data_IF_237049896093
#
_entry.id   IF_237049896093
#
_cell.length_a   1.000
_cell.length_b   1.000
_cell.length_c   1.000
_cell.angle_alpha   90.00
_cell.angle_beta   90.00
_cell.angle_gamma   90.00
#
_symmetry.space_group_name_H-M   'P 1'
#
loop_
_entity.id
_entity.type
_entity.pdbx_description
1 polymer ?
#
# COMPACT_ATOMS: atom_id res chain seq x y z
N UNK A 1 7.34 46.61 41.94
CA UNK A 1 7.94 44.85 42.22
C UNK A 1 7.06 44.66 42.85
N UNK A 2 5.74 44.64 42.99
CA UNK A 2 4.93 44.25 44.13
C UNK A 2 4.05 43.11 43.65
N UNK A 3 3.63 42.50 42.78
CA UNK A 3 2.77 42.25 42.03
C UNK A 3 3.13 40.65 41.90
N UNK A 4 4.27 40.17 41.22
CA UNK A 4 4.81 39.10 41.33
C UNK A 4 4.85 38.58 42.81
N UNK A 5 4.90 38.97 43.75
CA UNK A 5 4.41 38.56 45.17
C UNK A 5 3.32 38.21 45.42
N UNK A 6 2.34 38.43 45.38
CA UNK A 6 1.17 38.41 45.32
C UNK A 6 0.13 37.29 44.59
N UNK A 7 0.51 37.21 43.78
CA UNK A 7 0.48 35.63 42.77
C UNK A 7 0.96 34.47 43.47
N UNK A 8 1.85 34.48 44.54
CA UNK A 8 3.02 33.37 44.96
C UNK A 8 2.11 32.63 46.35
N UNK A 9 1.78 34.26 46.97
CA UNK A 9 1.19 33.65 48.27
C UNK A 9 -0.21 33.19 48.12
N UNK A 10 -0.74 33.80 47.01
CA UNK A 10 -2.12 33.36 46.82
C UNK A 10 -2.36 31.66 46.21
N UNK A 11 -1.45 31.16 45.45
CA UNK A 11 -1.36 29.88 45.28
C UNK A 11 -0.41 29.44 46.81
N UNK A 12 -0.65 29.35 47.37
CA UNK A 12 0.41 28.90 48.57
C UNK A 12 -0.99 28.97 49.24
N UNK A 13 -1.73 29.75 49.63
CA UNK A 13 -2.59 29.78 50.57
C UNK A 13 -4.30 29.32 49.97
N UNK A 14 -4.16 28.82 48.56
CA UNK A 14 -5.40 28.09 47.88
C UNK A 14 -5.08 26.77 48.46
N UNK A 15 -3.73 26.17 48.26
CA UNK A 15 -3.35 24.92 47.79
C UNK A 15 -3.61 24.69 49.66
N UNK A 16 -2.73 25.33 50.56
CA UNK A 16 -3.22 25.00 51.64
C UNK A 16 -4.84 24.80 52.15
N UNK A 17 -5.28 25.79 51.71
CA UNK A 17 -6.99 25.48 52.15
C UNK A 17 -7.90 24.20 50.89
N UNK A 18 -7.11 24.04 49.74
CA UNK A 18 -7.56 23.10 49.14
C UNK A 18 -7.03 21.61 50.05
N UNK A 19 -6.04 21.73 51.25
CA UNK A 19 -5.63 20.06 51.51
C UNK A 19 -6.32 19.89 53.05
N UNK A 20 -7.03 21.57 53.37
CA UNK A 20 -7.99 21.69 54.64
C UNK A 20 -9.46 21.01 54.26
N UNK A 21 -9.67 21.22 52.93
CA UNK A 21 -10.79 20.77 52.59
C UNK A 21 -11.48 19.88 51.91
N UNK A 22 -10.03 18.55 51.81
CA UNK A 22 -10.47 17.51 51.09
C UNK A 22 -9.87 17.66 49.53
N UNK A 23 -9.17 18.53 49.02
CA UNK A 23 -8.79 18.93 47.65
C UNK A 23 -9.50 20.04 46.98
N UNK A 24 -9.05 20.58 45.52
CA UNK A 24 -10.03 21.15 44.95
C UNK A 24 -11.33 20.94 44.59
N UNK A 25 -12.50 21.91 44.17
CA UNK A 25 -13.44 21.01 44.22
C UNK A 25 -13.92 20.81 42.99
N UNK A 26 -14.38 19.47 43.14
CA UNK A 26 -14.12 18.50 41.43
C UNK A 26 -15.51 19.16 40.76
N UNK A 27 -15.64 19.07 39.63
CA UNK A 27 -16.74 19.15 38.59
C UNK A 27 -16.85 17.58 37.88
N UNK A 28 -17.75 17.38 37.06
CA UNK A 28 -18.12 16.24 35.98
C UNK A 28 -18.04 16.45 34.96
N UNK A 29 -17.62 15.84 34.33
CA UNK A 29 -17.20 15.56 32.89
C UNK A 29 -17.30 14.61 32.33
N UNK A 30 -18.32 14.60 31.77
CA UNK A 30 -19.56 13.34 30.81
C UNK A 30 -18.79 13.35 29.51
N UNK A 31 -18.04 11.99 29.26
CA UNK A 31 -16.84 12.01 28.27
C UNK A 31 -17.73 11.05 27.22
N UNK A 32 -18.18 11.23 26.04
CA UNK A 32 -18.79 10.84 25.17
C UNK A 32 -17.90 10.38 23.78
N UNK A 33 -17.68 8.81 23.18
CA UNK A 33 -16.71 7.85 22.35
C UNK A 33 -17.49 7.56 21.20
N UNK A 34 -18.65 7.70 20.93
CA UNK A 34 -19.48 6.66 19.86
C UNK A 34 -20.17 5.20 20.66
N UNK A 35 -19.42 4.38 20.15
CA UNK A 35 -19.96 2.69 20.52
C UNK A 35 -18.52 2.42 20.81
N UNK A 36 -17.62 2.91 21.82
CA UNK A 36 -16.35 2.22 22.10
C UNK A 36 -16.00 1.62 23.72
N UNK A 37 -15.66 0.79 23.82
CA UNK A 37 -15.07 0.55 25.13
C UNK A 37 -13.49 0.48 25.53
N UNK A 38 -13.39 1.44 26.33
CA UNK A 38 -11.84 1.38 26.53
C UNK A 38 -11.58 2.14 28.03
N UNK A 39 -10.45 2.70 28.51
CA UNK A 39 -9.97 3.36 29.60
C UNK A 39 -9.82 4.77 28.99
N UNK A 40 -10.46 5.41 29.95
CA UNK A 40 -10.03 7.15 30.10
C UNK A 40 -8.86 7.33 31.07
N UNK A 41 -8.16 8.68 30.45
CA UNK A 41 -6.72 9.43 31.55
C UNK A 41 -7.26 10.54 31.04
N UNK A 42 -6.64 11.13 32.53
CA UNK A 42 -6.62 12.94 32.88
C UNK A 42 -5.15 13.41 33.11
N UNK A 43 -4.91 13.67 32.12
CA UNK A 43 -3.54 13.99 32.05
C UNK A 43 -2.37 13.18 32.51
N UNK A 44 -2.89 11.90 31.57
CA UNK A 44 -1.91 10.82 31.90
C UNK A 44 -2.36 9.78 32.55
N UNK A 45 -2.77 9.87 33.64
CA UNK A 45 -3.27 9.00 35.02
C UNK A 45 -5.19 8.21 34.85
N UNK A 46 -5.00 7.13 35.09
CA UNK A 46 -6.16 6.82 34.94
C UNK A 46 -7.34 6.81 35.67
N UNK A 47 -8.48 7.26 35.10
CA UNK A 47 -9.16 8.11 36.03
C UNK A 47 -10.95 7.19 36.00
N UNK A 48 -11.13 6.63 34.82
CA UNK A 48 -12.06 5.55 34.73
C UNK A 48 -12.60 4.88 33.35
N UNK A 49 -13.26 3.94 33.16
CA UNK A 49 -13.54 3.33 31.80
C UNK A 49 -14.44 3.80 31.28
N UNK A 50 -14.14 3.32 29.93
CA UNK A 50 -15.81 3.70 29.26
C UNK A 50 -16.34 2.73 28.83
N UNK A 51 -17.81 2.50 28.64
CA UNK A 51 -18.53 1.27 28.32
C UNK A 51 -19.68 1.88 27.39
N UNK A 52 -19.70 1.44 26.41
CA UNK A 52 -21.31 1.63 25.72
C UNK A 52 -20.94 3.66 24.79
N UNK A 53 -19.76 3.55 24.92
CA UNK A 53 -18.98 5.08 24.58
C UNK A 53 -19.73 5.83 25.36
N UNK A 54 -19.64 6.03 26.33
CA UNK A 54 -20.17 6.92 27.63
C UNK A 54 -19.72 6.84 29.01
N UNK A 55 -19.39 7.56 29.59
CA UNK A 55 -18.69 7.36 30.92
C UNK A 55 -18.91 8.96 31.68
N UNK A 56 -19.21 9.21 33.05
CA UNK A 56 -18.86 10.14 33.67
C UNK A 56 -17.76 10.39 35.06
N UNK A 57 -17.02 10.99 34.77
CA UNK A 57 -16.09 11.13 35.62
C UNK A 57 -15.37 11.95 36.75
N UNK A 58 -14.93 12.43 37.68
CA UNK A 58 -15.15 13.42 38.45
C UNK A 58 -13.70 13.96 38.84
N UNK A 59 -13.03 15.30 38.00
CA UNK A 59 -12.18 15.85 37.52
C UNK A 59 -11.81 17.28 38.69
N UNK A 60 -10.98 17.59 39.06
CA UNK A 60 -10.86 18.61 39.77
C UNK A 60 -11.27 20.03 38.55
N UNK A 61 -11.22 21.44 39.64
CA UNK A 61 -11.52 22.28 38.55
C UNK A 61 -10.22 22.67 38.30
N UNK A 62 -10.14 22.83 36.68
CA UNK A 62 -9.07 23.60 36.18
C UNK A 62 -8.70 23.37 34.82
N UNK A 63 -7.92 23.07 33.74
CA UNK A 63 -8.13 22.52 32.67
C UNK A 63 -7.36 21.31 32.38
N UNK A 64 -7.58 20.25 31.91
CA UNK A 64 -7.62 19.16 31.58
C UNK A 64 -7.31 18.49 31.02
N UNK A 65 -6.38 17.72 30.56
CA UNK A 65 -6.59 16.52 29.02
C UNK A 65 -7.07 15.77 29.37
N UNK A 66 -8.35 15.50 28.75
CA UNK A 66 -8.77 14.11 28.72
C UNK A 66 -8.46 13.22 27.66
N UNK A 67 -7.94 12.08 27.27
CA UNK A 67 -7.86 10.74 26.53
C UNK A 67 -8.21 9.47 26.89
N UNK A 68 -8.78 9.13 25.32
CA UNK A 68 -9.76 7.89 25.46
C UNK A 68 -8.96 6.89 24.87
N UNK A 69 -7.72 5.61 25.71
CA UNK A 69 -7.66 4.23 24.94
C UNK A 69 -8.43 3.25 24.69
N UNK A 70 -8.97 3.04 23.29
CA UNK A 70 -9.68 2.16 23.04
C UNK A 70 -9.34 0.85 22.18
N UNK A 71 -9.07 -0.96 22.84
CA UNK A 71 -8.74 -1.57 21.44
C UNK A 71 -9.18 -1.68 20.46
N UNK A 72 -8.17 -1.45 19.24
CA UNK A 72 -8.56 -1.24 18.02
C UNK A 72 -9.15 0.23 17.41
N UNK A 73 -9.07 0.96 18.14
CA UNK A 73 -9.21 2.46 18.11
C UNK A 73 -7.64 3.13 18.05
N UNK A 74 -7.51 4.02 17.46
CA UNK A 74 -6.59 4.89 17.68
C UNK A 74 -6.96 5.94 19.15
N UNK A 75 -5.48 6.52 19.76
CA UNK A 75 -5.87 7.28 20.92
C UNK A 75 -6.75 8.64 20.39
N UNK A 76 -7.26 8.82 21.59
CA UNK A 76 -7.72 10.63 20.97
C UNK A 76 -8.33 11.35 22.22
N UNK A 77 -7.77 12.26 22.10
CA UNK A 77 -7.56 12.93 23.44
C UNK A 77 -8.31 14.70 22.97
N UNK A 78 -8.66 14.86 24.06
CA UNK A 78 -9.44 16.62 24.12
C UNK A 78 -9.20 17.45 25.31
N UNK A 79 -9.01 18.91 25.31
CA UNK A 79 -8.95 18.65 26.65
C UNK A 79 -10.20 20.34 27.02
N UNK A 80 -10.40 19.66 28.00
CA UNK A 80 -11.60 20.35 28.91
C UNK A 80 -11.49 20.90 29.95
N UNK A 81 -11.90 22.17 30.08
CA UNK A 81 -11.86 23.15 31.10
C UNK A 81 -13.10 23.06 31.91
N UNK A 82 -12.99 22.51 33.72
CA UNK A 82 -13.67 22.35 34.26
C UNK A 82 -13.85 22.87 35.40
N UNK A 83 -15.58 23.51 35.73
CA UNK A 83 -15.76 24.46 36.38
C UNK A 83 -16.10 24.09 38.13
N UNK A 84 -15.61 24.58 39.10
CA UNK A 84 -16.04 23.91 40.45
C UNK A 84 -17.40 23.67 39.97
N UNK A 85 -17.67 22.28 41.04
CA UNK A 85 -18.93 22.03 40.82
C UNK A 85 -19.76 21.99 39.79
N UNK A 86 -19.62 22.13 38.44
CA UNK A 86 -19.72 22.16 37.09
C UNK A 86 -19.95 20.91 36.61
N UNK A 87 -20.71 20.66 35.60
CA UNK A 87 -21.09 19.73 34.71
C UNK A 87 -20.40 20.00 33.20
N UNK A 88 -19.61 19.12 32.23
CA UNK A 88 -19.38 19.79 30.89
C UNK A 88 -19.59 18.52 30.43
N UNK A 89 -19.72 18.18 29.02
CA UNK A 89 -19.89 17.38 28.52
C UNK A 89 -18.73 17.37 27.46
N UNK A 90 -17.95 16.69 26.68
CA UNK A 90 -16.78 16.54 26.28
C UNK A 90 -17.24 15.34 25.26
N UNK A 91 -17.36 15.34 23.67
CA UNK A 91 -17.45 14.42 22.66
C UNK A 91 -15.90 14.08 21.66
N UNK A 92 -15.69 13.00 21.81
CA UNK A 92 -14.82 12.75 21.09
C UNK A 92 -15.01 11.17 19.80
N UNK A 93 -14.69 11.53 18.93
CA UNK A 93 -14.93 10.59 17.70
C UNK A 93 -13.59 9.37 17.41
N UNK A 94 -13.30 8.50 18.31
CA UNK A 94 -12.75 7.13 17.96
C UNK A 94 -12.62 6.77 16.44
N UNK A 95 -11.29 7.23 15.76
CA UNK A 95 -11.69 6.51 14.36
C UNK A 95 -10.80 5.20 14.73
N UNK A 96 -11.28 4.06 14.02
CA UNK A 96 -10.42 2.42 14.32
C UNK A 96 -9.12 2.98 13.90
N UNK A 97 -8.01 2.00 14.43
CA UNK A 97 -6.97 2.18 14.34
C UNK A 97 -7.19 1.14 12.51
N UNK A 98 -6.49 1.92 11.37
CA UNK A 98 -6.19 1.71 10.52
C UNK A 98 -5.07 0.77 10.50
N UNK A 99 -5.90 -0.71 11.21
CA UNK A 99 -4.47 -2.10 11.05
C UNK A 99 -4.38 -1.62 9.75
N UNK A 100 -3.38 -1.20 9.09
CA UNK A 100 -2.38 -1.78 8.12
C UNK A 100 -2.95 -3.16 7.84
N UNK A 101 -3.98 -3.05 6.61
CA UNK A 101 -4.61 -4.71 6.66
C UNK A 101 -3.49 -5.25 5.96
N UNK A 102 -2.44 -5.82 6.17
CA UNK A 102 -1.64 -6.83 6.33
C UNK A 102 -2.77 -8.17 7.09
N UNK A 103 -3.61 -8.60 5.94
CA UNK A 103 -4.36 -9.77 5.80
C UNK A 103 -3.48 -10.78 7.00
N UNK A 104 -3.83 -11.36 8.19
CA UNK A 104 -3.45 -11.95 9.06
C UNK A 104 -3.34 -12.93 8.87
N UNK A 105 -2.77 -13.61 7.55
CA UNK A 105 -2.18 -15.11 7.22
C UNK A 105 -0.76 -14.90 7.23
N UNK A 106 0.28 -15.87 8.05
CA UNK A 106 1.26 -15.71 7.79
C UNK A 106 1.76 -15.26 5.79
N UNK A 107 2.51 -14.71 5.84
CA UNK A 107 2.72 -14.19 4.08
C UNK A 107 2.76 -15.59 3.64
N UNK A 108 2.63 -16.45 3.04
CA UNK A 108 2.67 -18.05 2.53
C UNK A 108 3.83 -17.10 1.50
N UNK A 109 5.20 -17.56 1.54
CA UNK A 109 6.59 -17.03 0.99
C UNK A 109 5.98 -17.41 -0.12
N UNK A 110 5.20 -18.81 -0.08
CA UNK A 110 5.33 -20.03 -1.46
C UNK A 110 4.40 -18.97 -2.15
N UNK A 111 2.96 -18.65 -2.18
CA UNK A 111 2.48 -18.03 -2.58
C UNK A 111 2.64 -16.37 -3.30
N UNK A 112 3.66 -15.51 -2.49
CA UNK A 112 4.16 -14.67 -2.97
C UNK A 112 5.66 -15.09 -4.28
N UNK A 113 6.15 -16.06 -3.89
CA UNK A 113 6.85 -16.67 -5.03
C UNK A 113 6.45 -17.08 -6.59
N UNK A 114 4.93 -18.17 -5.77
CA UNK A 114 4.69 -18.38 -7.29
C UNK A 114 4.05 -17.26 -7.66
N UNK A 115 3.20 -16.01 -7.48
CA UNK A 115 3.27 -14.81 -7.86
C UNK A 115 4.37 -13.95 -8.61
N UNK A 116 4.74 -14.05 -7.88
CA UNK A 116 6.38 -13.60 -8.31
C UNK A 116 7.46 -14.27 -9.87
N UNK A 117 7.05 -15.55 -9.70
CA UNK A 117 7.63 -16.59 -11.07
C UNK A 117 6.56 -16.30 -12.22
N UNK A 118 5.20 -15.98 -12.25
CA UNK A 118 4.30 -15.66 -13.01
C UNK A 118 4.80 -14.65 -13.69
N UNK A 119 4.87 -13.10 -12.86
CA UNK A 119 5.22 -11.80 -13.16
C UNK A 119 6.94 -12.04 -14.14
N UNK A 120 7.38 -13.08 -13.67
CA UNK A 120 9.02 -12.37 -13.59
C UNK A 120 8.70 -13.70 -15.53
N UNK A 121 8.20 -14.51 -15.57
CA UNK A 121 7.72 -15.54 -16.74
C UNK A 121 6.96 -14.75 -17.47
N UNK A 122 6.21 -13.84 -17.44
CA UNK A 122 5.61 -12.58 -18.68
C UNK A 122 6.21 -12.17 -19.19
N UNK A 123 7.03 -11.45 -18.10
CA UNK A 123 8.32 -10.69 -18.84
C UNK A 123 9.32 -10.95 -19.71
N UNK A 124 9.76 -12.24 -19.24
CA UNK A 124 10.58 -12.91 -20.11
C UNK A 124 9.85 -13.40 -21.63
N UNK A 125 8.49 -13.83 -21.30
CA UNK A 125 7.73 -14.12 -22.77
C UNK A 125 7.71 -12.93 -24.01
N UNK A 126 7.32 -12.03 -23.33
CA UNK A 126 7.40 -11.03 -23.91
C UNK A 126 8.99 -10.45 -24.41
N UNK A 127 9.99 -10.30 -23.77
CA UNK A 127 11.64 -10.41 -23.75
C UNK A 127 11.45 -11.58 -25.63
N UNK A 128 11.04 -12.57 -25.45
CA UNK A 128 11.43 -13.51 -26.10
C UNK A 128 10.68 -13.02 -27.82
N UNK A 129 9.50 -12.77 -27.42
CA UNK A 129 8.56 -12.18 -28.53
C UNK A 129 8.57 -10.81 -29.33
N UNK A 130 9.99 -10.29 -28.61
CA UNK A 130 10.30 -9.16 -29.22
C UNK A 130 11.23 -9.52 -29.71
N UNK A 131 12.54 -10.30 -29.17
CA UNK A 131 13.67 -10.92 -30.06
C UNK A 131 13.26 -11.49 -31.02
N UNK A 132 11.86 -12.47 -31.02
CA UNK A 132 11.74 -13.60 -32.25
C UNK A 132 11.32 -12.41 -33.53
N UNK A 133 10.46 -11.38 -33.29
CA UNK A 133 9.85 -10.23 -34.07
C UNK A 133 11.32 -9.15 -34.85
N UNK A 134 11.95 -8.81 -34.17
CA UNK A 134 13.46 -8.46 -34.40
C UNK A 134 14.42 -9.12 -35.40
N UNK A 135 14.72 -10.72 -35.25
CA UNK A 135 15.40 -11.15 -36.05
C UNK A 135 14.99 -11.66 -37.54
N UNK A 136 13.25 -11.59 -37.30
CA UNK A 136 12.96 -11.64 -38.63
C UNK A 136 12.79 -10.00 -39.31
N UNK A 137 12.89 -8.96 -38.64
CA UNK A 137 12.91 -7.60 -39.46
C UNK A 137 14.36 -7.51 -40.09
N UNK A 138 15.58 -7.81 -39.60
CA UNK A 138 16.43 -8.22 -39.79
C UNK A 138 17.17 -9.36 -41.25
N UNK A 139 16.51 -10.26 -41.30
CA UNK A 139 16.37 -11.09 -42.37
C UNK A 139 15.51 -10.83 -43.82
N UNK A 140 14.75 -9.64 -43.73
CA UNK A 140 14.21 -8.83 -44.73
C UNK A 140 14.70 -8.03 -45.20
N UNK A 141 15.38 -7.02 -44.77
CA UNK A 141 16.10 -6.43 -45.87
C UNK A 141 17.12 -6.48 -46.88
N UNK A 142 16.11 -5.77 -48.00
CA UNK A 142 16.12 -6.34 -49.50
C UNK A 142 17.79 -6.30 -49.63
N UNK A 143 18.83 -5.41 -48.85
CA UNK A 143 20.06 -5.57 -48.90
C UNK A 143 20.60 -6.32 -48.34
N UNK A 144 20.11 -7.06 -47.41
CA UNK A 144 21.03 -8.35 -46.77
C UNK A 144 20.66 -9.57 -47.96
N UNK A 145 19.14 -9.43 -48.26
CA UNK A 145 18.65 -10.99 -48.91
C UNK A 145 20.10 -10.72 -50.71
N UNK A 146 20.08 -9.29 -50.97
CA UNK A 146 21.26 -8.85 -51.81
C UNK A 146 22.56 -9.23 -51.76
N UNK A 147 22.62 -9.13 -50.52
CA UNK A 147 24.39 -9.29 -50.24
C UNK A 147 24.58 -11.44 -49.88
N UNK A 148 23.60 -11.90 -49.33
CA UNK A 148 23.28 -13.06 -49.36
C UNK A 148 23.36 -14.07 -50.56
N UNK A 149 22.45 -13.70 -52.22
CA UNK A 149 22.64 -13.78 -53.08
C UNK A 149 23.69 -13.56 -54.13
N UNK A 150 24.78 -12.94 -53.44
CA UNK A 150 26.24 -12.77 -53.95
C UNK A 150 27.24 -14.05 -53.70
N UNK A 151 26.98 -15.17 -52.51
CA UNK A 151 27.24 -16.17 -52.32
C UNK A 151 27.10 -17.05 -52.32
N UNK A 152 27.94 -18.35 -52.55
CA UNK A 152 27.11 -19.65 -51.81
C UNK A 152 28.36 -19.82 -51.08
N UNK A 153 27.56 -19.82 -49.54
CA UNK A 153 28.01 -20.55 -48.28
C UNK A 153 27.58 -19.18 -47.15
N UNK A 154 28.06 -20.01 -46.18
CA UNK A 154 28.16 -18.97 -45.16
C UNK A 154 28.23 -17.36 -45.03
N UNK A 155 27.57 -16.56 -45.73
CA UNK A 155 27.67 -14.84 -45.09
C UNK A 155 27.86 -14.72 -44.13
N UNK A 156 27.98 -15.00 -43.04
CA UNK A 156 28.34 -14.66 -42.14
C UNK A 156 29.85 -14.78 -42.14
N UNK A 157 30.77 -15.75 -42.95
CA UNK A 157 31.98 -15.72 -42.27
C UNK A 157 32.99 -14.88 -43.36
N UNK A 158 31.81 -14.86 -45.04
CA UNK A 158 32.26 -13.99 -45.57
C UNK A 158 32.56 -12.61 -45.13
N UNK A 159 31.09 -12.27 -44.84
CA UNK A 159 31.39 -11.08 -44.58
C UNK A 159 32.28 -10.42 -43.27
N UNK A 160 33.10 -11.33 -42.81
CA UNK A 160 34.21 -11.04 -41.10
C UNK A 160 35.06 -10.90 -42.12
N UNK A 161 35.40 -11.60 -43.34
CA UNK A 161 36.54 -11.71 -44.23
C UNK A 161 36.57 -10.44 -44.66
N UNK A 162 35.94 -9.63 -45.00
CA UNK A 162 35.71 -8.19 -45.68
C UNK A 162 34.51 -8.55 -46.96
N UNK A 163 34.16 -9.48 -47.51
CA UNK A 163 34.19 -9.54 -49.02
C UNK A 163 32.57 -8.87 -49.69
N UNK A 164 32.74 -8.31 -50.29
CA UNK A 164 31.54 -7.28 -50.60
C UNK A 164 30.73 -8.77 -52.00
N UNK A 165 29.45 -8.25 -51.30
CA UNK A 165 28.51 -9.10 -52.55
C UNK A 165 28.82 -7.78 -54.16
N UNK A 166 28.92 -8.56 -55.18
CA UNK A 166 28.40 -8.32 -56.75
C UNK A 166 27.47 -7.60 -56.68
N UNK A 167 26.14 -8.07 -55.98
CA UNK A 167 24.81 -7.82 -56.29
C UNK A 167 24.43 -6.17 -56.10
N UNK A 168 23.61 -5.37 -57.33
CA UNK A 168 23.95 -4.03 -56.74
C UNK A 168 22.49 -3.97 -55.53
N UNK A 169 23.05 -2.83 -54.47
CA UNK A 169 22.04 -2.62 -53.11
C UNK A 169 22.20 -3.74 -52.48
N UNK A 170 23.38 -4.45 -52.41
CA UNK A 170 23.91 -5.34 -51.68
C UNK A 170 24.16 -4.39 -50.18
N UNK A 171 23.82 -5.08 -48.75
CA UNK A 171 24.52 -4.10 -47.82
C UNK A 171 26.07 -4.80 -47.48
N UNK A 172 26.99 -3.56 -46.40
CA UNK A 172 27.99 -3.24 -46.16
C UNK A 172 28.14 -4.91 -45.69
N UNK A 173 29.62 -5.41 -45.86
CA UNK A 173 30.45 -6.53 -44.81
C UNK A 173 30.23 -5.92 -43.41
N UNK A 174 29.97 -4.83 -43.24
CA UNK A 174 30.68 -4.47 -41.48
C UNK A 174 28.88 -4.48 -41.17
N UNK A 175 27.86 -3.99 -42.04
CA UNK A 175 26.16 -4.40 -41.57
C UNK A 175 26.32 -5.62 -41.18
N UNK A 176 26.44 -6.34 -42.21
CA UNK A 176 26.45 -8.24 -42.22
C UNK A 176 26.96 -8.43 -40.97
N UNK A 177 28.09 -8.61 -40.78
CA UNK A 177 29.02 -8.73 -39.79
C UNK A 177 28.57 -8.26 -38.09
N UNK A 178 27.54 -7.16 -38.32
CA UNK A 178 27.22 -6.66 -37.03
C UNK A 178 25.89 -6.98 -36.92
N UNK A 179 24.64 -7.84 -37.90
CA UNK A 179 23.63 -8.35 -37.75
C UNK A 179 24.03 -10.28 -37.08
N UNK A 180 25.06 -10.42 -37.80
CA UNK A 180 25.92 -12.28 -37.66
C UNK A 180 26.44 -12.04 -35.97
N UNK A 181 26.86 -11.06 -36.18
CA UNK A 181 27.29 -10.79 -34.15
C UNK A 181 26.26 -10.94 -33.16
N UNK A 182 25.02 -10.33 -33.99
CA UNK A 182 23.94 -9.82 -32.80
C UNK A 182 22.94 -10.99 -33.19
N UNK A 183 23.23 -12.02 -34.06
CA UNK A 183 22.27 -13.52 -33.96
C UNK A 183 22.64 -14.33 -33.49
N UNK A 184 24.14 -14.16 -33.32
CA UNK A 184 24.75 -15.22 -32.29
C UNK A 184 24.56 -14.85 -30.91
N UNK A 185 24.72 -13.69 -30.43
CA UNK A 185 23.82 -13.28 -28.87
C UNK A 185 23.39 -13.59 -28.76
N UNK A 186 21.45 -12.86 -29.70
CA UNK A 186 20.20 -13.86 -29.38
C UNK A 186 20.10 -14.95 -29.12
N UNK A 187 20.99 -15.89 -30.04
CA UNK A 187 20.63 -17.10 -29.66
C UNK A 187 21.08 -17.73 -28.27
N UNK A 188 22.04 -17.03 -27.75
CA UNK A 188 22.60 -17.86 -26.39
C UNK A 188 21.58 -17.23 -25.82
N UNK A 189 21.27 -15.98 -25.79
CA UNK A 189 19.78 -15.50 -24.69
C UNK A 189 18.76 -15.68 -24.86
N UNK A 190 18.64 -16.45 -26.14
CA UNK A 190 17.40 -17.37 -26.18
C UNK A 190 16.83 -18.55 -25.41
N UNK A 191 18.27 -19.61 -25.34
CA UNK A 191 18.87 -20.51 -24.53
C UNK A 191 18.25 -20.27 -22.96
N UNK A 192 18.87 -19.17 -22.89
CA UNK A 192 18.80 -18.99 -21.38
C UNK A 192 17.04 -18.10 -20.85
N UNK A 193 16.74 -17.74 -21.79
CA UNK A 193 15.16 -17.47 -21.41
C UNK A 193 14.19 -18.28 -21.53
N UNK A 194 14.65 -19.51 -22.55
CA UNK A 194 13.57 -20.35 -22.42
C UNK A 194 13.76 -21.43 -21.62
N UNK A 195 15.58 -21.50 -21.05
CA UNK A 195 15.50 -22.51 -19.78
C UNK A 195 14.85 -21.99 -18.50
N UNK A 196 15.34 -20.99 -18.16
CA UNK A 196 14.72 -19.57 -17.09
C UNK A 196 13.12 -20.05 -16.88
N UNK A 197 12.56 -19.53 -18.40
CA UNK A 197 11.01 -19.71 -18.59
C UNK A 197 10.59 -21.02 -18.37
N UNK A 198 11.05 -22.25 -18.50
CA UNK A 198 10.52 -22.99 -18.04
C UNK A 198 10.26 -23.39 -16.79
N UNK A 199 11.21 -23.02 -16.20
CA UNK A 199 11.94 -22.97 -14.84
C UNK A 199 10.73 -22.38 -13.75
N UNK A 200 10.70 -21.17 -14.14
CA UNK A 200 9.67 -20.51 -13.59
C UNK A 200 8.01 -20.40 -13.61
N UNK A 201 7.72 -20.67 -14.65
CA UNK A 201 6.55 -21.35 -15.41
C UNK A 201 6.47 -22.90 -14.54
N UNK A 202 7.08 -23.52 -14.50
CA UNK A 202 7.02 -25.40 -14.00
C UNK A 202 6.84 -25.16 -12.41
N UNK A 203 7.67 -24.23 -12.20
CA UNK A 203 7.61 -23.97 -10.28
C UNK A 203 6.74 -23.40 -9.90
N UNK A 204 6.16 -22.09 -10.16
CA UNK A 204 4.78 -21.55 -10.16
C UNK A 204 3.78 -22.13 -10.15
N UNK A 205 3.49 -23.27 -11.44
CA UNK A 205 2.14 -23.72 -11.65
C UNK A 205 2.57 -25.06 -10.48
N UNK A 206 3.91 -25.70 -10.28
CA UNK A 206 3.86 -26.39 -9.34
C UNK A 206 3.66 -26.21 -8.00
N UNK A 207 3.78 -24.97 -7.11
CA UNK A 207 3.73 -24.16 -6.30
C UNK A 207 2.22 -23.69 -6.17
N UNK A 208 1.42 -23.86 -7.01
CA UNK A 208 -0.02 -23.64 -7.28
C UNK A 208 -0.89 -25.50 -6.96
N UNK A 209 -0.12 -25.52 -8.10
CA UNK A 209 -0.73 -27.20 -7.79
C UNK A 209 -1.16 -28.34 -7.05
N UNK A 210 0.05 -27.86 -5.88
CA UNK A 210 0.51 -28.57 -4.39
C UNK A 210 -0.15 -27.80 -2.85
N UNK A 211 -1.03 -26.73 -3.90
CA UNK A 211 -2.21 -26.14 -2.70
C UNK A 211 -3.38 -26.98 -2.67
N UNK A 212 -3.63 -27.37 -1.67
CA UNK A 212 -5.34 -28.34 -1.23
C UNK A 212 -6.33 -27.07 -1.74
N UNK A 213 -7.44 -27.53 -2.52
CA UNK A 213 -7.99 -26.29 -2.72
C UNK A 213 -9.33 -26.03 -1.31
N UNK A 214 -8.66 -24.75 -1.01
CA UNK A 214 -9.66 -24.10 -0.20
C UNK A 214 -11.42 -24.09 -0.54
N UNK A 215 -12.51 -24.58 -0.19
CA UNK A 215 -13.58 -24.32 -0.06
C UNK A 215 -14.12 -23.13 0.03
N UNK A 216 -14.18 -22.12 -0.47
CA UNK A 216 -14.32 -20.97 -0.35
C UNK A 216 -15.92 -20.96 0.16
N UNK A 217 -15.96 -21.49 1.13
CA UNK A 217 -16.87 -21.31 2.54
C UNK A 217 -17.53 -19.90 2.33
N UNK A 218 -18.95 -20.36 1.70
CA UNK A 218 -19.60 -19.20 1.62
C UNK A 218 -20.00 -18.25 2.83
N UNK A 219 -19.17 -17.60 3.50
CA UNK A 219 -19.22 -16.41 4.33
C UNK A 219 -19.28 -15.38 3.74
N UNK A 220 -20.09 -14.80 3.10
CA UNK A 220 -20.17 -13.26 2.87
C UNK A 220 -19.51 -12.35 4.15
N UNK A 221 -18.41 -11.74 3.91
CA UNK A 221 -18.49 -10.45 4.71
C UNK A 221 -19.45 -9.63 4.10
N UNK A 222 -19.97 -8.68 5.44
CA UNK A 222 -21.09 -7.54 4.79
C UNK A 222 -20.19 -6.66 4.03
N UNK A 223 -20.31 -6.90 2.59
CA UNK A 223 -19.30 -6.16 1.60
C UNK A 223 -20.08 -4.55 1.70
N UNK A 224 -19.49 -3.72 1.65
CA UNK A 224 -19.43 -2.72 1.21
C UNK A 224 -19.83 -2.54 -0.22
N UNK A 225 -20.94 -2.66 -0.28
CA UNK A 225 -21.15 -1.91 -2.20
C UNK A 225 -21.64 -0.94 -2.32
N UNK A 226 -20.47 -0.29 -3.44
CA UNK A 226 -20.85 1.01 -3.97
C UNK A 226 -22.00 0.90 -4.88
N UNK A 227 -23.30 1.46 -4.88
CA UNK A 227 -24.17 1.69 -5.89
C UNK A 227 -23.81 3.54 -6.46
N UNK A 228 -24.09 3.15 -7.50
CA UNK A 228 -23.55 4.29 -8.21
C UNK A 228 -25.34 5.16 -8.76
N UNK A 229 -25.90 6.00 -8.52
CA UNK A 229 -26.72 6.50 -8.68
C UNK A 229 -27.17 7.77 -9.85
N UNK A 230 -27.41 7.25 -11.38
CA UNK A 230 -27.00 8.10 -11.86
C UNK A 230 -28.26 9.80 -11.56
N UNK A 231 -27.93 10.50 -11.21
CA UNK A 231 -29.00 11.98 -11.33
C UNK A 231 -29.48 12.90 -12.58
N UNK A 232 -30.23 13.43 -12.90
CA UNK A 232 -30.18 14.30 -14.04
C UNK A 232 -31.16 15.41 -13.42
N UNK A 233 -30.41 16.79 -13.83
CA UNK A 233 -31.44 17.79 -13.40
C UNK A 233 -31.72 18.62 -14.47
N UNK A 234 -32.78 19.92 -14.73
CA UNK A 234 -32.66 20.43 -16.17
C UNK A 234 -31.63 21.52 -16.41
N UNK A 235 -30.21 21.09 -16.22
CA UNK A 235 -29.07 21.78 -16.39
C UNK A 235 -27.52 20.56 -17.20
N UNK A 236 -27.91 19.07 -16.41
CA UNK A 236 -26.43 18.81 -16.61
C UNK A 236 -27.40 16.97 -15.97
N UNK A 237 -26.30 15.84 -16.03
CA UNK A 237 -26.19 14.95 -15.32
C UNK A 237 -25.40 14.86 -14.41
N UNK A 238 -25.77 14.31 -13.25
CA UNK A 238 -24.43 13.76 -12.21
C UNK A 238 -24.61 12.27 -12.00
N UNK A 239 -23.31 12.22 -11.35
CA UNK A 239 -23.61 10.70 -10.45
C UNK A 239 -22.74 10.44 -9.06
N UNK A 240 -24.05 10.35 -8.34
CA UNK A 240 -23.54 9.90 -7.08
C UNK A 240 -23.29 8.42 -6.69
N UNK A 241 -22.81 8.69 -5.37
CA UNK A 241 -21.67 7.38 -5.03
C UNK A 241 -22.60 6.68 -3.86
N UNK A 242 -23.07 5.69 -3.43
CA UNK A 242 -23.91 5.50 -2.26
C UNK A 242 -22.92 4.60 -2.05
N UNK A 243 -22.33 4.45 -0.56
CA UNK A 243 -22.05 3.50 0.39
C UNK A 243 -23.05 2.65 0.89
N UNK A 244 -23.31 0.97 0.57
CA UNK A 244 -24.49 0.46 1.09
C UNK A 244 -23.87 -0.83 2.11
N UNK A 245 -23.85 -0.94 3.04
CA UNK A 245 -23.09 -2.29 4.39
C UNK A 245 -24.08 -3.37 3.83
#
# INVERSE_FOLDING_TARGET
>A
LTEANDETLRGIVRESLATLTGGPPKGSVEVKADDVNGQIFVDGKPAGSIRDGKATIFVPAGTHRIEVRAPGYADVSGDVTVRPSGSVALSLHPVPKEEDGESGSPPNLRRIGAYGALVAGGAFAVGATYSWMKVRSMGKDDAFVAYKEGFEGDVCDRAKEGERSGVSGAASPSDVEDQCATGEKLRLLQWVFWSLSAVSVGAGTYLLATEEPEEKGNTSPGTARFQLLPSAAQGGGGLDVRLVF
#
